data_IF_587096341591
#
_entry.id   IF_587096341591
#
_cell.length_a   1.000
_cell.length_b   1.000
_cell.length_c   1.000
_cell.angle_alpha   90.00
_cell.angle_beta   90.00
_cell.angle_gamma   90.00
#
_symmetry.space_group_name_H-M   'P 1'
#
loop_
_entity.id
_entity.type
_entity.pdbx_description
1 polymer ?
#
# COMPACT_ATOMS: atom_id res chain seq x y z
N UNK A 1 -38.93 2.93 3.52
CA UNK A 1 -37.81 3.78 4.02
C UNK A 1 -37.63 3.64 5.22
N UNK A 2 -36.34 3.01 5.74
CA UNK A 2 -35.14 2.53 5.39
C UNK A 2 -35.24 0.89 5.31
N UNK A 3 -34.73 0.23 4.45
CA UNK A 3 -34.23 -1.10 4.32
C UNK A 3 -32.81 -1.18 4.04
N UNK A 4 -31.95 -1.02 5.41
CA UNK A 4 -30.81 -1.35 5.40
C UNK A 4 -30.51 -2.49 4.87
N UNK A 5 -29.25 -2.34 3.81
CA UNK A 5 -28.97 -4.09 3.03
C UNK A 5 -28.35 -4.91 4.64
N UNK A 6 -28.29 -6.33 4.84
CA UNK A 6 -27.73 -6.56 5.47
C UNK A 6 -26.34 -6.81 5.70
N UNK A 7 -25.54 -6.84 4.83
CA UNK A 7 -24.52 -6.04 4.86
C UNK A 7 -23.90 -4.61 5.89
N UNK A 8 -24.97 -3.53 5.28
CA UNK A 8 -24.61 -2.58 6.14
C UNK A 8 -25.32 -3.09 7.76
N UNK A 9 -25.93 -3.85 7.78
CA UNK A 9 -26.95 -4.04 9.40
C UNK A 9 -25.37 -5.06 9.72
N UNK A 10 -25.33 -5.81 9.31
CA UNK A 10 -23.72 -6.38 9.69
C UNK A 10 -22.51 -5.96 10.18
N UNK A 11 -22.35 -5.20 9.38
CA UNK A 11 -21.23 -3.72 9.59
C UNK A 11 -21.33 -3.00 10.84
N UNK A 12 -22.47 -2.60 10.30
CA UNK A 12 -22.53 -1.64 12.29
C UNK A 12 -22.81 -2.75 13.36
N UNK A 13 -23.05 -4.25 13.64
CA UNK A 13 -23.17 -4.81 14.23
C UNK A 13 -21.68 -4.88 15.06
N UNK A 14 -20.57 -5.21 14.05
CA UNK A 14 -18.86 -5.11 14.13
C UNK A 14 -18.73 -4.04 14.45
N UNK A 15 -19.16 -2.76 14.43
CA UNK A 15 -18.52 -1.55 14.18
C UNK A 15 -19.34 -0.96 16.14
N UNK A 16 -20.24 -1.71 16.85
CA UNK A 16 -20.57 -1.72 17.97
C UNK A 16 -20.00 -2.93 18.90
N UNK A 17 -19.65 -4.39 18.07
CA UNK A 17 -18.70 -4.92 18.88
C UNK A 17 -17.32 -4.12 18.68
N UNK A 18 -16.93 -3.47 18.40
CA UNK A 18 -15.35 -2.77 18.05
C UNK A 18 -15.57 -2.24 19.28
N UNK A 19 -16.53 -1.47 19.20
CA UNK A 19 -17.04 -0.01 20.27
C UNK A 19 -16.74 -0.72 21.51
N UNK A 20 -17.83 -1.49 22.08
CA UNK A 20 -17.97 -2.25 23.47
C UNK A 20 -16.41 -2.81 23.54
N UNK A 21 -16.07 -2.92 22.90
CA UNK A 21 -14.42 -4.15 23.26
C UNK A 21 -13.63 -2.58 23.64
N UNK A 22 -13.78 -1.58 22.79
CA UNK A 22 -12.88 -0.31 22.97
C UNK A 22 -13.13 0.13 24.65
N UNK A 23 -14.44 0.24 24.88
CA UNK A 23 -14.77 0.67 26.00
C UNK A 23 -14.62 -1.27 27.47
N UNK A 24 -14.03 -1.95 26.98
CA UNK A 24 -13.90 -2.78 27.78
C UNK A 24 -15.05 -3.46 28.54
N UNK A 25 -16.12 -3.64 27.62
CA UNK A 25 -17.51 -4.00 27.63
C UNK A 25 -17.45 -6.04 28.03
N UNK A 26 -18.19 -6.52 28.51
CA UNK A 26 -17.93 -7.50 28.51
C UNK A 26 -17.65 -8.70 27.27
N UNK A 27 -17.21 -9.59 27.44
CA UNK A 27 -16.50 -10.33 26.56
C UNK A 27 -17.42 -10.84 25.78
N UNK A 28 -18.44 -11.45 26.67
CA UNK A 28 -19.59 -12.13 25.97
C UNK A 28 -20.75 -11.51 25.19
N UNK A 29 -20.78 -9.94 25.71
CA UNK A 29 -21.28 -9.30 24.86
C UNK A 29 -20.77 -9.28 23.90
N UNK A 30 -19.74 -8.41 23.73
CA UNK A 30 -19.06 -8.03 22.35
C UNK A 30 -18.63 -9.65 21.36
N UNK A 31 -18.50 -10.62 22.21
CA UNK A 31 -18.78 -12.18 21.07
C UNK A 31 -20.34 -12.29 20.42
N UNK A 32 -21.20 -11.55 21.19
CA UNK A 32 -22.59 -11.63 20.99
C UNK A 32 -22.97 -10.99 19.71
N UNK A 33 -22.01 -9.64 19.77
CA UNK A 33 -22.22 -8.61 18.51
C UNK A 33 -21.43 -9.33 17.59
N UNK A 34 -20.47 -9.59 17.73
CA UNK A 34 -19.42 -10.10 16.12
C UNK A 34 -20.29 -11.45 15.78
N UNK A 35 -20.81 -12.03 16.35
CA UNK A 35 -21.64 -13.75 16.30
C UNK A 35 -22.92 -13.30 15.47
N UNK A 36 -23.52 -12.49 15.88
CA UNK A 36 -24.85 -11.76 15.42
C UNK A 36 -24.41 -10.92 13.98
N UNK A 37 -23.97 -10.29 14.21
CA UNK A 37 -23.03 -9.87 12.47
C UNK A 37 -22.84 -11.13 11.66
N UNK A 38 -21.78 -12.11 11.63
CA UNK A 38 -21.97 -13.60 11.25
C UNK A 38 -23.42 -13.91 10.42
N UNK A 39 -24.20 -14.35 11.59
CA UNK A 39 -25.45 -14.52 11.28
C UNK A 39 -26.60 -14.09 10.73
N UNK A 40 -26.26 -13.11 10.75
CA UNK A 40 -27.23 -11.75 9.37
C UNK A 40 -26.56 -12.09 8.18
N UNK A 41 -25.14 -11.94 7.74
CA UNK A 41 -24.38 -12.26 6.44
C UNK A 41 -24.88 -13.20 6.25
N UNK A 42 -24.77 -14.76 6.56
CA UNK A 42 -25.02 -16.18 6.53
C UNK A 42 -26.47 -16.26 6.37
N UNK A 43 -27.49 -15.51 6.38
CA UNK A 43 -29.09 -15.45 6.10
C UNK A 43 -29.16 -15.93 5.15
N UNK A 44 -30.09 -17.17 4.69
CA UNK A 44 -30.77 -17.56 3.42
C UNK A 44 -31.83 -16.78 3.30
N UNK A 45 -32.87 -16.59 4.55
CA UNK A 45 -34.03 -15.52 4.23
C UNK A 45 -33.56 -14.18 4.65
N UNK A 46 -34.95 -13.66 4.02
CA UNK A 46 -34.58 -12.06 3.72
C UNK A 46 -34.66 -11.39 5.10
N UNK A 47 -33.92 -10.85 5.21
CA UNK A 47 -33.50 -9.98 7.05
C UNK A 47 -35.06 -8.84 7.47
N UNK A 48 -35.60 -8.34 5.89
CA UNK A 48 -36.56 -7.08 6.46
C UNK A 48 -37.65 -8.05 6.61
N UNK A 49 -38.01 -9.41 6.07
CA UNK A 49 -39.10 -10.24 6.23
C UNK A 49 -39.24 -10.93 7.86
N UNK A 50 -37.83 -11.38 8.15
CA UNK A 50 -37.52 -11.73 9.71
C UNK A 50 -37.83 -10.30 10.81
N UNK A 51 -37.72 -9.30 10.18
CA UNK A 51 -37.52 -8.04 11.63
C UNK A 51 -39.65 -8.19 11.42
N UNK A 52 -39.79 -7.95 10.23
CA UNK A 52 -41.36 -7.54 10.43
C UNK A 52 -42.10 -8.56 10.89
N UNK A 53 -41.88 -10.12 10.89
CA UNK A 53 -42.35 -11.39 11.50
C UNK A 53 -41.70 -11.31 13.28
N UNK A 54 -41.15 -10.20 13.64
CA UNK A 54 -40.17 -10.56 14.68
C UNK A 54 -40.13 -12.10 15.29
N UNK A 55 -39.43 -12.27 13.94
CA UNK A 55 -38.51 -14.34 14.08
C UNK A 55 -37.23 -13.90 14.27
N UNK A 56 -36.85 -12.71 14.72
CA UNK A 56 -35.28 -13.29 14.83
C UNK A 56 -34.59 -13.63 15.35
N UNK A 57 -34.97 -13.73 16.85
CA UNK A 57 -34.81 -14.61 17.54
C UNK A 57 -34.42 -16.45 17.91
N UNK A 58 -35.34 -16.72 15.87
CA UNK A 58 -35.36 -18.11 15.59
C UNK A 58 -34.07 -18.40 14.84
N UNK A 59 -33.52 -17.22 14.52
CA UNK A 59 -31.67 -17.23 14.25
C UNK A 59 -30.74 -17.58 15.39
N UNK A 60 -30.10 -19.17 14.40
CA UNK A 60 -28.83 -19.17 15.87
C UNK A 60 -27.85 -18.13 15.80
N UNK A 61 -27.32 -17.58 17.13
CA UNK A 61 -27.03 -16.96 17.76
C UNK A 61 -27.56 -15.53 17.84
N UNK A 62 -28.79 -15.35 17.74
CA UNK A 62 -29.39 -14.02 17.70
C UNK A 62 -30.17 -13.94 18.95
N UNK A 63 -30.36 -13.41 20.21
CA UNK A 63 -31.17 -13.41 21.28
C UNK A 63 -31.84 -11.97 21.11
N UNK A 64 -32.43 -11.84 22.09
CA UNK A 64 -33.53 -10.80 22.23
C UNK A 64 -33.13 -9.57 22.37
N UNK A 65 -31.81 -9.35 23.22
CA UNK A 65 -31.14 -7.86 23.26
C UNK A 65 -30.54 -7.84 21.21
N UNK A 66 -30.22 -8.86 20.91
CA UNK A 66 -29.55 -8.76 19.59
C UNK A 66 -30.64 -8.41 18.81
N UNK A 67 -31.48 -9.08 18.79
CA UNK A 67 -32.68 -8.82 17.79
C UNK A 67 -33.33 -7.29 17.84
N UNK A 68 -33.22 -6.65 19.25
CA UNK A 68 -34.19 -5.22 19.44
C UNK A 68 -33.30 -4.57 18.52
N UNK A 69 -31.46 -4.62 18.54
CA UNK A 69 -30.92 -3.77 17.81
C UNK A 69 -30.66 -3.71 16.71
N UNK A 70 -30.83 -5.08 15.80
CA UNK A 70 -30.75 -5.24 14.50
C UNK A 70 -32.40 -4.63 14.09
N UNK A 71 -33.30 -4.67 15.28
CA UNK A 71 -34.14 -4.16 14.40
C UNK A 71 -34.46 -2.76 14.15
N UNK A 72 -34.05 -2.07 15.29
CA UNK A 72 -33.59 -0.45 15.06
C UNK A 72 -32.78 -0.42 13.74
N UNK A 73 -31.97 -1.01 13.42
CA UNK A 73 -31.01 -0.85 12.28
C UNK A 73 -31.56 -0.87 10.88
N UNK A 74 -32.25 -1.58 11.07
CA UNK A 74 -33.25 -2.14 10.29
C UNK A 74 -33.86 -0.91 9.58
N UNK A 75 -34.88 -0.75 10.76
CA UNK A 75 -35.72 0.45 10.17
C UNK A 75 -35.39 2.07 9.79
N UNK A 76 -34.31 2.41 10.65
CA UNK A 76 -33.92 3.54 10.99
C UNK A 76 -32.58 3.59 10.24
N UNK A 77 -32.31 2.55 9.70
CA UNK A 77 -30.55 3.17 9.67
C UNK A 77 -29.39 3.09 10.27
N UNK A 78 -29.76 3.14 11.83
CA UNK A 78 -28.74 3.49 12.85
C UNK A 78 -29.46 2.90 14.48
N UNK A 79 -28.69 2.61 15.65
CA UNK A 79 -29.22 2.30 16.78
C UNK A 79 -28.89 3.43 17.74
N UNK A 80 -29.89 3.53 18.86
CA UNK A 80 -29.34 4.44 19.65
C UNK A 80 -27.80 3.62 21.19
N UNK A 81 -27.77 2.92 20.75
CA UNK A 81 -26.41 1.87 21.49
C UNK A 81 -25.40 2.66 20.64
N UNK A 82 -25.58 2.07 18.70
CA UNK A 82 -24.35 2.47 18.26
C UNK A 82 -24.11 4.43 18.06
N UNK A 83 -24.88 5.40 18.32
CA UNK A 83 -24.81 6.82 18.35
C UNK A 83 -24.05 6.80 19.84
N UNK A 84 -24.70 6.23 21.01
CA UNK A 84 -23.87 6.75 22.27
C UNK A 84 -22.87 6.05 22.18
N UNK A 85 -22.08 5.18 21.42
CA UNK A 85 -20.74 4.27 21.74
C UNK A 85 -19.86 5.41 21.12
N UNK A 86 -20.35 5.90 19.66
CA UNK A 86 -19.63 6.60 18.54
C UNK A 86 -19.39 8.24 19.39
N UNK A 87 -20.15 8.63 19.79
CA UNK A 87 -20.19 9.88 21.01
C UNK A 87 -18.89 9.75 21.94
N UNK A 88 -18.49 8.79 22.28
CA UNK A 88 -17.31 8.94 23.54
C UNK A 88 -15.67 8.60 22.26
N UNK A 89 -15.64 8.17 20.98
CA UNK A 89 -14.53 8.73 20.21
C UNK A 89 -14.13 10.05 20.28
N UNK A 90 -13.03 10.19 20.07
CA UNK A 90 -12.41 11.37 19.81
C UNK A 90 -12.78 11.87 17.94
N UNK A 91 -12.61 13.16 17.74
CA UNK A 91 -12.64 13.08 16.64
C UNK A 91 -11.94 13.12 15.79
N UNK A 92 -10.82 12.87 16.00
CA UNK A 92 -9.44 12.20 14.97
C UNK A 92 -9.64 10.49 14.98
N UNK A 93 -11.15 10.12 15.74
CA UNK A 93 -10.70 8.44 15.31
C UNK A 93 -9.99 7.74 14.15
N UNK A 94 -10.83 8.15 13.06
CA UNK A 94 -10.86 7.87 11.97
C UNK A 94 -8.94 7.64 11.58
N UNK A 95 -8.11 9.08 11.66
CA UNK A 95 -6.44 9.34 11.67
C UNK A 95 -5.94 8.50 12.62
N UNK A 96 -6.64 8.31 13.90
CA UNK A 96 -6.14 7.51 14.49
C UNK A 96 -6.45 6.06 14.58
N UNK A 97 -7.29 5.56 14.20
CA UNK A 97 -7.70 4.27 13.14
C UNK A 97 -6.43 3.45 12.64
N UNK A 98 -6.07 4.35 11.61
CA UNK A 98 -4.73 3.95 10.71
C UNK A 98 -3.72 3.15 11.29
N UNK A 99 -3.23 3.74 12.91
CA UNK A 99 -2.59 3.32 13.29
C UNK A 99 -2.56 2.35 15.17
N UNK A 100 -3.52 2.72 15.23
CA UNK A 100 -4.37 1.89 16.33
C UNK A 100 -6.06 1.07 15.99
N UNK A 101 -6.25 -0.32 16.64
CA UNK A 101 -7.55 -0.55 16.63
C UNK A 101 -8.33 0.59 17.62
N UNK A 102 -9.75 0.24 17.33
CA UNK A 102 -10.45 1.40 18.02
C UNK A 102 -10.36 1.10 19.59
N UNK A 103 -10.49 -0.07 19.91
CA UNK A 103 -10.41 -0.67 21.02
C UNK A 103 -8.88 0.32 22.12
N UNK A 104 -7.63 0.12 21.89
CA UNK A 104 -6.63 1.32 21.91
C UNK A 104 -6.79 2.83 21.86
N UNK A 105 -7.74 3.34 20.79
CA UNK A 105 -7.69 4.51 21.06
C UNK A 105 -9.05 4.71 22.11
N UNK A 106 -9.57 3.93 22.21
CA UNK A 106 -10.89 4.61 23.35
C UNK A 106 -9.69 4.53 25.08
N UNK A 107 -9.03 3.56 25.13
CA UNK A 107 -8.14 3.27 26.07
C UNK A 107 -7.04 4.60 26.44
N UNK A 108 -6.34 5.06 24.99
CA UNK A 108 -5.98 5.73 25.46
C UNK A 108 -6.18 7.38 25.40
N UNK A 109 -7.63 7.58 24.78
CA UNK A 109 -8.55 8.87 24.66
C UNK A 109 -9.27 8.67 26.34
N UNK A 110 -9.24 7.84 26.76
CA UNK A 110 -9.27 8.12 28.52
C UNK A 110 -8.39 8.28 29.29
N UNK A 111 -7.24 7.66 28.81
CA UNK A 111 -6.12 7.44 29.59
C UNK A 111 -5.07 9.28 29.88
N UNK A 112 -4.96 9.39 28.78
CA UNK A 112 -4.27 10.64 28.41
C UNK A 112 -4.95 11.57 27.07
N UNK A 113 -6.13 11.39 26.82
CA UNK A 113 -6.94 12.62 26.45
C UNK A 113 -6.41 12.37 24.79
N UNK A 114 -6.03 11.51 24.32
CA UNK A 114 -5.73 11.50 22.49
C UNK A 114 -6.58 11.45 22.28
N UNK A 115 -6.36 12.76 21.17
CA UNK A 115 -8.01 13.11 20.13
C UNK A 115 -7.32 13.37 18.82
N UNK A 116 -6.17 13.16 18.57
CA UNK A 116 -5.63 13.57 17.25
C UNK A 116 -4.53 12.10 17.18
N UNK A 117 -3.64 12.69 15.61
CA UNK A 117 -2.56 11.70 15.58
C UNK A 117 -1.54 12.73 16.27
N UNK A 118 -1.48 13.87 16.19
CA UNK A 118 0.01 14.56 17.05
C UNK A 118 -0.19 14.68 18.27
N UNK A 119 -1.50 14.47 18.96
CA UNK A 119 -1.77 14.04 20.48
C UNK A 119 -1.15 12.89 20.79
N UNK A 120 -1.29 11.54 20.06
CA UNK A 120 -0.56 10.48 19.71
C UNK A 120 0.81 9.91 19.87
N UNK A 121 1.46 11.31 18.83
CA UNK A 121 2.70 11.29 18.52
C UNK A 121 3.24 11.76 20.09
N UNK A 122 3.00 12.80 20.76
CA UNK A 122 3.93 13.65 21.34
C UNK A 122 3.16 12.63 22.88
N UNK A 123 2.22 12.18 23.10
CA UNK A 123 2.13 11.09 24.29
C UNK A 123 3.67 10.15 24.02
N UNK A 124 3.64 9.28 22.88
CA UNK A 124 4.57 8.17 22.39
C UNK A 124 5.64 8.63 22.99
N UNK A 125 5.79 10.02 22.03
CA UNK A 125 7.62 10.82 22.08
C UNK A 125 8.38 10.78 23.56
N UNK A 126 7.07 11.21 24.70
CA UNK A 126 7.11 11.67 25.88
C UNK A 126 7.07 10.44 27.06
N UNK A 127 6.75 9.58 26.17
CA UNK A 127 7.22 8.17 26.92
C UNK A 127 5.76 7.66 27.90
N UNK A 128 4.68 8.26 27.79
CA UNK A 128 3.41 8.26 28.49
C UNK A 128 2.52 6.69 28.13
N UNK A 129 2.65 6.52 26.92
CA UNK A 129 1.62 5.62 26.34
C UNK A 129 2.46 4.76 27.24
N UNK A 130 3.64 4.10 27.41
CA UNK A 130 3.66 2.78 28.32
C UNK A 130 3.57 2.65 29.50
N UNK A 131 3.23 3.62 30.16
CA UNK A 131 2.55 3.61 31.50
C UNK A 131 0.69 3.20 31.40
N UNK A 132 0.20 3.36 30.36
CA UNK A 132 -1.33 3.04 30.32
C UNK A 132 -1.10 1.34 29.92
N UNK A 133 -1.98 1.15 30.89
CA UNK A 133 -2.38 -0.67 31.21
C UNK A 133 -2.90 -1.49 29.09
N UNK A 134 -1.75 -2.18 28.70
CA UNK A 134 -2.47 -2.89 27.89
C UNK A 134 -1.65 -2.43 26.91
N UNK A 135 -0.42 -0.88 26.94
CA UNK A 135 0.22 -0.73 26.45
C UNK A 135 1.88 -0.57 26.87
N UNK A 136 2.69 -1.55 26.63
CA UNK A 136 4.28 -1.44 26.83
C UNK A 136 5.32 -0.57 26.06
N UNK A 137 6.28 -0.77 26.30
CA UNK A 137 7.82 -0.12 25.50
C UNK A 137 7.68 -0.50 24.18
N UNK A 138 7.26 -1.94 23.79
CA UNK A 138 7.45 -2.66 22.89
C UNK A 138 6.19 -1.75 21.59
N UNK A 139 4.76 -1.56 22.79
CA UNK A 139 3.94 -1.01 21.84
C UNK A 139 3.81 0.50 21.71
N UNK A 140 4.06 1.15 22.28
CA UNK A 140 4.84 2.24 21.79
C UNK A 140 5.95 2.36 20.90
N UNK A 141 6.58 1.65 20.88
CA UNK A 141 7.84 2.33 19.87
C UNK A 141 6.92 1.71 18.59
N UNK A 142 5.97 0.45 18.45
CA UNK A 142 5.31 0.24 17.04
C UNK A 142 4.74 1.29 16.30
N UNK A 143 3.86 2.14 17.79
CA UNK A 143 3.04 3.35 17.13
C UNK A 143 4.04 4.01 16.99
N UNK A 144 4.88 4.64 17.29
CA UNK A 144 6.40 5.26 16.73
C UNK A 144 5.87 5.27 15.17
N UNK A 145 6.46 3.77 14.78
CA UNK A 145 7.23 3.44 13.56
C UNK A 145 5.97 3.29 12.90
N UNK A 146 4.53 3.32 12.74
CA UNK A 146 3.44 3.52 12.80
C UNK A 146 3.25 4.51 11.97
N UNK A 147 3.51 6.01 12.91
CA UNK A 147 3.03 7.08 12.78
C UNK A 147 4.09 7.65 11.82
N UNK A 148 5.24 7.35 11.81
CA UNK A 148 6.46 7.45 10.67
C UNK A 148 6.00 7.24 9.27
N UNK A 149 5.71 5.88 9.08
CA UNK A 149 5.13 5.37 8.28
C UNK A 149 3.82 6.01 7.70
N UNK A 150 2.98 6.73 8.50
CA UNK A 150 2.10 7.08 7.73
C UNK A 150 2.59 8.67 7.49
N UNK A 151 3.22 9.14 8.21
CA UNK A 151 3.71 10.65 7.61
C UNK A 151 4.79 10.10 6.09
N UNK A 152 5.22 9.19 6.02
CA UNK A 152 6.37 9.14 5.01
C UNK A 152 5.71 8.86 3.75
N UNK A 153 3.86 8.19 4.14
CA UNK A 153 3.11 8.21 2.99
C UNK A 153 2.98 9.25 2.12
N UNK A 154 3.20 9.51 0.85
CA UNK A 154 2.62 10.99 -0.07
C UNK A 154 0.87 10.57 -0.55
N UNK A 155 0.88 11.84 -1.33
CA UNK A 155 -0.08 11.11 -2.17
C UNK A 155 0.05 9.91 -3.31
N UNK A 156 -0.79 8.93 -3.34
CA UNK A 156 -0.44 8.23 -4.38
C UNK A 156 -0.63 7.96 -5.65
N UNK A 157 -0.33 8.12 -6.40
CA UNK A 157 0.04 8.93 -8.26
C UNK A 157 0.21 7.41 -8.98
N UNK A 158 -0.26 7.29 -10.20
CA UNK A 158 0.30 6.36 -10.89
C UNK A 158 1.54 6.24 -11.35
N UNK A 159 1.81 5.18 -11.57
CA UNK A 159 3.56 4.05 -11.95
C UNK A 159 4.11 5.50 -13.10
N UNK A 160 3.59 5.64 -14.28
CA UNK A 160 4.44 6.57 -15.26
C UNK A 160 4.71 8.61 -14.67
N UNK A 161 3.64 8.75 -13.50
CA UNK A 161 3.91 10.01 -13.13
C UNK A 161 4.81 9.63 -12.30
N UNK A 162 4.85 9.00 -10.97
CA UNK A 162 6.00 8.43 -10.34
C UNK A 162 7.01 8.51 -10.90
N UNK A 163 7.26 7.48 -11.93
CA UNK A 163 8.46 6.92 -12.94
C UNK A 163 9.25 8.31 -13.54
N UNK A 164 8.32 9.31 -14.06
CA UNK A 164 8.79 10.76 -14.54
C UNK A 164 9.44 11.35 -13.07
N UNK A 165 9.00 11.54 -12.07
CA UNK A 165 9.55 12.41 -11.00
C UNK A 165 10.71 11.82 -10.20
N UNK A 166 10.40 10.20 -10.75
CA UNK A 166 12.05 9.16 -9.91
C UNK A 166 12.90 9.38 -11.20
N UNK A 167 12.61 9.11 -12.47
CA UNK A 167 13.96 9.55 -13.40
C UNK A 167 14.36 11.11 -12.93
N UNK A 168 13.94 11.93 -12.71
CA UNK A 168 14.58 13.78 -12.83
C UNK A 168 15.06 13.26 -10.82
N UNK A 169 14.24 13.00 -10.31
CA UNK A 169 14.99 12.77 -8.81
C UNK A 169 16.48 12.04 -9.21
N UNK A 170 16.44 10.45 -9.92
CA UNK A 170 17.62 10.00 -10.43
C UNK A 170 18.87 10.50 -11.02
N UNK A 171 18.39 11.38 -11.77
CA UNK A 171 19.15 12.58 -12.33
C UNK A 171 19.80 13.70 -11.94
N UNK A 172 19.01 13.88 -10.78
CA UNK A 172 19.42 15.10 -9.80
C UNK A 172 20.69 14.69 -9.20
N UNK A 173 20.41 13.32 -8.51
CA UNK A 173 21.30 12.58 -7.39
C UNK A 173 22.48 12.35 -7.85
N UNK A 174 22.28 11.99 -9.22
CA UNK A 174 23.65 11.31 -10.27
C UNK A 174 24.81 12.89 -10.46
N UNK A 175 23.93 13.90 -10.30
CA UNK A 175 24.24 14.71 -10.78
C UNK A 175 26.03 15.34 -9.84
N UNK A 176 25.44 15.14 -8.70
CA UNK A 176 26.64 15.52 -7.46
C UNK A 176 27.77 14.41 -7.64
N UNK A 177 29.13 15.31 -7.32
CA UNK A 177 30.20 14.17 -7.20
C UNK A 177 30.43 13.22 -5.85
N UNK A 178 30.03 13.59 -4.80
CA UNK A 178 29.95 13.05 -3.92
C UNK A 178 29.13 11.55 -3.78
N UNK A 179 28.28 11.50 -5.08
CA UNK A 179 27.09 10.35 -5.43
C UNK A 179 28.12 9.53 -5.92
N UNK A 180 28.29 8.32 -5.87
CA UNK A 180 29.08 7.34 -6.85
C UNK A 180 28.12 6.20 -7.24
N UNK A 181 26.80 6.18 -6.89
CA UNK A 181 25.85 5.43 -7.30
C UNK A 181 24.51 5.65 -6.82
N UNK A 182 23.77 6.01 -7.57
CA UNK A 182 21.69 5.62 -7.30
C UNK A 182 21.19 5.15 -7.80
N UNK A 183 19.94 5.04 -7.08
CA UNK A 183 19.02 3.76 -7.73
C UNK A 183 17.86 4.14 -7.46
N UNK A 184 16.50 3.87 -7.88
CA UNK A 184 15.42 3.56 -7.51
C UNK A 184 15.03 2.30 -7.29
N UNK A 185 14.07 2.27 -5.66
CA UNK A 185 13.54 1.88 -5.22
C UNK A 185 12.22 1.24 -4.99
N UNK A 186 12.32 0.76 -3.55
CA UNK A 186 10.48 0.54 -3.41
C UNK A 186 9.35 0.17 -4.14
N UNK A 187 8.28 0.30 -4.27
CA UNK A 187 6.98 0.50 -5.56
C UNK A 187 7.33 0.53 -6.79
N UNK A 188 8.00 1.88 -7.00
CA UNK A 188 7.89 2.33 -8.51
C UNK A 188 9.09 0.75 -8.88
N UNK A 189 9.96 0.18 -8.16
CA UNK A 189 11.46 -0.18 -8.87
C UNK A 189 10.48 -1.82 -9.37
N UNK A 190 9.56 -1.71 -7.98
CA UNK A 190 8.83 -3.43 -8.54
C UNK A 190 7.58 -3.11 -9.64
N UNK A 191 7.36 -1.84 -10.12
CA UNK A 191 6.75 -1.52 -11.18
C UNK A 191 5.20 -1.71 -10.45
N UNK A 192 4.69 -1.31 -9.29
CA UNK A 192 3.55 -1.19 -8.87
C UNK A 192 2.64 -0.26 -9.93
N UNK A 193 1.10 -0.60 -9.75
CA UNK A 193 0.69 0.52 -10.64
C UNK A 193 0.35 1.66 -10.20
N UNK A 194 0.13 1.77 -8.56
CA UNK A 194 0.24 3.02 -7.65
C UNK A 194 1.53 3.05 -7.09
N UNK A 195 1.59 4.67 -6.76
CA UNK A 195 3.56 4.26 -5.56
C UNK A 195 2.96 5.32 -4.74
N UNK A 196 3.12 5.27 -3.57
CA UNK A 196 2.83 6.06 -2.51
C UNK A 196 4.07 6.56 -2.05
N UNK A 197 5.07 6.36 -2.08
CA UNK A 197 6.33 7.52 -2.25
C UNK A 197 6.93 6.86 -3.27
N UNK A 198 8.35 7.49 -3.76
CA UNK A 198 9.97 7.39 -4.36
C UNK A 198 10.65 6.90 -3.17
N UNK A 199 11.42 6.01 -3.30
CA UNK A 199 12.37 5.72 -2.75
C UNK A 199 13.62 5.47 -3.07
N UNK A 200 14.84 6.24 -2.99
CA UNK A 200 16.28 6.10 -3.52
C UNK A 200 17.30 5.88 -3.07
N UNK A 201 17.75 5.04 -3.12
CA UNK A 201 19.20 4.82 -2.33
C UNK A 201 20.57 4.94 -3.15
N UNK A 202 21.16 5.61 -2.20
CA UNK A 202 22.72 6.32 -2.70
C UNK A 202 24.02 5.54 -2.20
N UNK A 203 24.79 5.46 -2.78
CA UNK A 203 26.17 5.62 -2.79
C UNK A 203 27.24 6.61 -2.59
N UNK A 204 27.38 7.19 -1.23
CA UNK A 204 28.54 7.96 -1.10
C UNK A 204 29.40 7.64 -0.12
N UNK A 205 30.85 8.22 -0.54
CA UNK A 205 31.49 8.33 0.96
C UNK A 205 31.29 9.49 1.83
N UNK A 206 30.42 10.59 0.92
CA UNK A 206 30.11 11.70 1.93
C UNK A 206 28.58 11.77 2.13
N UNK A 207 28.11 10.91 3.02
CA UNK A 207 26.38 10.76 2.90
C UNK A 207 25.91 11.69 3.54
N UNK A 208 26.37 12.56 3.87
CA UNK A 208 25.34 13.70 5.04
C UNK A 208 25.35 14.75 3.69
N UNK A 209 26.66 15.09 2.99
CA UNK A 209 26.95 15.94 1.42
C UNK A 209 25.77 15.06 0.85
N UNK A 210 25.61 14.19 0.00
CA UNK A 210 25.09 13.38 -0.59
C UNK A 210 23.62 14.09 -0.59
N UNK A 211 23.44 13.71 1.09
CA UNK A 211 21.37 14.20 1.20
C UNK A 211 21.59 15.53 1.14
N UNK A 212 22.64 16.35 1.08
CA UNK A 212 22.45 17.89 1.05
C UNK A 212 22.13 18.11 -0.40
N UNK A 213 22.50 17.75 -0.89
CA UNK A 213 22.14 17.63 -2.73
C UNK A 213 21.20 17.28 -2.99
N UNK A 214 20.59 16.24 -2.51
CA UNK A 214 19.28 15.41 -2.35
C UNK A 214 17.92 17.17 -1.86
N UNK A 215 18.62 17.01 -1.16
CA UNK A 215 17.59 18.02 -0.08
C UNK A 215 17.77 19.69 -1.83
N UNK A 216 18.38 19.51 -2.51
CA UNK A 216 18.23 21.10 -3.27
C UNK A 216 17.59 20.41 -4.48
N UNK A 217 16.87 19.45 -4.57
CA UNK A 217 16.06 19.16 -5.66
C UNK A 217 15.11 19.88 -5.93
N UNK A 218 15.32 20.38 -7.17
CA UNK A 218 14.01 21.62 -7.86
C UNK A 218 12.71 20.94 -7.93
N UNK A 219 11.97 20.23 -7.84
CA UNK A 219 10.79 19.86 -7.73
C UNK A 219 10.48 19.37 -6.73
N UNK A 220 11.57 19.55 -5.36
CA UNK A 220 11.48 19.88 -3.53
C UNK A 220 10.10 20.54 -3.53
N UNK A 221 9.33 20.56 -2.46
CA UNK A 221 8.21 21.69 -2.01
C UNK A 221 8.80 21.97 -0.40
N UNK A 222 9.12 21.00 0.02
CA UNK A 222 9.76 20.80 1.44
C UNK A 222 10.59 19.71 1.88
N UNK A 223 11.55 20.06 3.08
CA UNK A 223 11.95 18.58 3.85
C UNK A 223 11.10 18.52 4.88
N UNK A 224 10.56 17.22 5.08
CA UNK A 224 9.46 17.17 6.00
C UNK A 224 10.71 16.46 7.34
N UNK A 225 11.46 15.70 6.91
CA UNK A 225 12.68 14.76 7.89
C UNK A 225 14.32 14.87 7.13
N UNK A 226 15.10 15.35 8.03
CA UNK A 226 16.46 15.22 7.49
C UNK A 226 17.03 14.35 8.90
N UNK A 227 17.91 13.68 8.64
CA UNK A 227 18.83 12.73 9.76
C UNK A 227 20.13 12.43 8.91
N UNK A 228 21.07 11.72 9.57
CA UNK A 228 22.72 11.66 8.96
C UNK A 228 22.40 11.07 7.77
N UNK A 229 21.81 9.53 7.67
CA UNK A 229 22.01 8.42 6.71
C UNK A 229 20.21 8.91 5.70
N UNK A 230 19.54 9.38 5.64
CA UNK A 230 18.20 9.70 5.17
C UNK A 230 17.55 11.30 5.16
N UNK A 231 17.05 11.21 3.90
CA UNK A 231 16.25 12.66 4.39
C UNK A 231 14.77 12.17 3.71
N UNK A 232 13.59 12.54 4.27
CA UNK A 232 12.23 12.65 3.50
C UNK A 232 11.98 14.16 2.64
N UNK A 233 11.33 13.91 1.37
CA UNK A 233 11.04 14.91 0.74
C UNK A 233 9.69 15.54 0.15
N UNK A 234 8.72 16.04 0.48
CA UNK A 234 7.36 16.33 -0.24
C UNK A 234 7.95 17.08 -1.53
N UNK A 235 7.63 16.57 -2.74
CA UNK A 235 7.48 16.99 -3.64
C UNK A 235 6.46 18.02 -4.08
N UNK A 236 6.69 18.58 -5.21
CA UNK A 236 5.30 19.50 -5.75
C UNK A 236 4.24 19.21 -5.76
N UNK A 237 3.94 18.01 -6.38
CA UNK A 237 2.76 16.83 -6.75
C UNK A 237 2.25 16.41 -5.61
N UNK A 238 2.98 16.34 -4.54
CA UNK A 238 2.48 16.23 -2.88
C UNK A 238 2.62 14.41 -2.67
N UNK A 239 3.50 13.73 -4.14
CA UNK A 239 3.81 12.63 -3.49
C UNK A 239 5.74 12.70 -2.79
N UNK A 240 5.79 11.96 -1.48
CA UNK A 240 6.88 11.70 -0.97
C UNK A 240 8.37 11.37 -1.49
N UNK A 241 9.89 11.81 -1.46
CA UNK A 241 10.38 11.17 -2.15
C UNK A 241 11.50 10.96 -0.50
N UNK A 242 11.67 9.63 -0.58
CA UNK A 242 12.56 9.07 0.63
C UNK A 242 13.84 8.32 -0.01
N UNK A 243 15.20 9.15 1.04
CA UNK A 243 16.52 9.08 0.27
C UNK A 243 17.25 8.56 1.25
N UNK A 244 17.89 7.76 1.13
CA UNK A 244 19.33 6.84 1.80
C UNK A 244 19.84 6.55 1.44
N UNK A 245 21.42 7.32 1.76
CA UNK A 245 22.51 7.27 1.40
C UNK A 245 23.61 6.62 2.87
N UNK A 246 24.45 6.06 1.84
CA UNK A 246 25.31 4.26 2.31
C UNK A 246 26.58 4.53 1.76
N UNK A 247 27.62 4.05 2.93
CA UNK A 247 29.05 3.80 2.34
C UNK A 247 28.83 2.68 1.12
N UNK A 248 29.97 2.44 -0.02
CA UNK A 248 29.64 1.82 -0.82
C UNK A 248 29.19 -0.07 -0.27
N UNK A 249 29.75 0.15 0.83
CA UNK A 249 29.92 -1.78 1.60
C UNK A 249 28.34 -1.80 2.33
N UNK A 250 27.36 -1.10 2.05
CA UNK A 250 26.18 -1.07 2.72
C UNK A 250 24.91 -1.25 1.50
N UNK A 251 25.24 -0.35 0.24
CA UNK A 251 24.54 -0.45 -0.65
C UNK A 251 23.96 -1.26 -1.08
N UNK A 252 24.52 -2.28 -1.11
CA UNK A 252 23.51 -3.52 -1.96
C UNK A 252 22.48 -3.96 -1.26
N UNK A 253 23.04 -4.17 -0.28
CA UNK A 253 22.17 -4.77 0.86
C UNK A 253 20.44 -3.55 1.07
N UNK A 254 20.92 -2.04 1.51
CA UNK A 254 19.52 -1.55 1.57
C UNK A 254 19.30 -1.40 0.71
N UNK A 255 19.47 -1.37 -0.49
CA UNK A 255 18.76 -1.47 -1.99
C UNK A 255 17.61 -3.03 -2.21
N UNK A 256 18.37 -3.77 -2.04
CA UNK A 256 17.49 -4.80 -1.81
C UNK A 256 16.38 -4.63 -0.97
N UNK A 257 16.56 -4.31 0.51
CA UNK A 257 15.41 -4.41 1.79
C UNK A 257 14.59 -3.24 1.40
N UNK A 258 14.85 -2.07 0.56
CA UNK A 258 14.27 -0.74 0.26
C UNK A 258 13.65 -1.39 -0.94
N UNK A 259 14.04 -1.96 -1.89
CA UNK A 259 13.16 -2.32 -3.01
C UNK A 259 11.77 -3.49 -1.90
N UNK A 260 11.93 -3.70 -0.87
CA UNK A 260 10.53 -4.80 -0.65
C UNK A 260 10.41 -5.65 -1.65
N UNK A 261 9.13 -6.22 -1.52
CA UNK A 261 7.97 -5.40 -0.49
C UNK A 261 8.02 -5.73 0.98
N UNK A 262 7.43 -5.35 2.09
CA UNK A 262 7.62 -5.92 3.60
C UNK A 262 7.40 -7.28 3.70
N UNK A 263 6.22 -7.86 2.86
CA UNK A 263 5.93 -9.18 2.62
C UNK A 263 6.60 -10.27 2.56
N UNK A 264 7.58 -9.83 1.30
CA UNK A 264 8.90 -10.03 0.85
C UNK A 264 9.78 -10.72 1.43
N UNK A 265 10.45 -9.35 1.95
CA UNK A 265 11.12 -9.61 2.78
C UNK A 265 10.85 -10.18 4.33
N UNK A 266 9.99 -10.38 4.83
CA UNK A 266 9.19 -11.21 5.82
C UNK A 266 9.67 -12.95 5.71
N UNK A 267 9.29 -12.99 4.35
CA UNK A 267 9.60 -14.34 3.79
C UNK A 267 11.01 -14.67 3.35
N UNK A 268 11.95 -13.83 3.52
CA UNK A 268 13.53 -14.26 3.37
C UNK A 268 13.95 -13.98 4.64
N UNK A 269 13.50 -13.36 5.55
CA UNK A 269 13.72 -13.56 6.81
C UNK A 269 13.39 -14.37 7.95
N UNK A 270 12.14 -14.94 7.22
CA UNK A 270 11.41 -16.47 7.71
C UNK A 270 12.83 -17.57 7.13
N UNK A 271 13.16 -17.77 5.91
CA UNK A 271 13.67 -18.52 5.45
C UNK A 271 15.27 -18.46 5.59
N UNK A 272 15.70 -17.22 6.16
CA UNK A 272 17.24 -16.75 6.59
C UNK A 272 17.50 -17.74 8.22
N UNK A 273 16.38 -17.67 8.80
CA UNK A 273 16.08 -17.22 10.23
C UNK A 273 15.80 -19.72 10.13
N UNK A 274 15.31 -19.87 9.41
CA UNK A 274 15.41 -21.79 9.06
C UNK A 274 16.95 -21.93 8.82
N UNK A 275 17.51 -21.55 8.17
CA UNK A 275 18.48 -21.72 7.76
C UNK A 275 19.90 -21.70 8.85
N UNK A 276 19.16 -20.93 9.99
CA UNK A 276 20.66 -20.27 10.88
C UNK A 276 20.55 -19.27 10.56
N UNK A 277 20.88 -17.82 10.09
CA UNK A 277 21.10 -17.47 9.47
C UNK A 277 20.29 -15.85 10.00
N UNK A 278 20.79 -14.79 10.29
CA UNK A 278 19.91 -13.64 10.45
C UNK A 278 20.46 -12.74 9.32
N UNK A 279 19.00 -12.10 9.01
CA UNK A 279 18.31 -11.57 7.65
C UNK A 279 17.90 -10.20 8.22
N UNK A 280 18.54 -9.06 8.51
CA UNK A 280 17.90 -7.92 9.14
C UNK A 280 18.65 -6.02 8.36
N UNK A 281 18.28 -5.34 8.89
CA UNK A 281 18.82 -3.83 8.19
C UNK A 281 20.33 -3.42 8.35
N UNK A 282 20.94 -4.81 9.73
CA UNK A 282 22.25 -4.38 9.95
C UNK A 282 23.24 -5.57 9.35
N UNK A 283 22.60 -6.47 8.48
CA UNK A 283 23.33 -7.44 7.87
C UNK A 283 22.47 -8.49 7.32
N UNK A 284 23.32 -9.58 6.75
CA UNK A 284 23.18 -11.01 6.56
C UNK A 284 23.94 -11.65 7.11
N UNK A 285 23.88 -12.47 8.83
CA UNK A 285 24.97 -13.21 9.06
C UNK A 285 24.48 -14.48 9.57
N UNK A 286 25.66 -15.15 9.87
CA UNK A 286 25.33 -16.67 10.05
C UNK A 286 26.44 -17.24 11.14
N UNK A 287 25.56 -17.50 12.23
CA UNK A 287 26.76 -17.96 13.55
C UNK A 287 26.90 -17.02 14.02
N UNK A 288 26.39 -15.67 14.05
CA UNK A 288 27.15 -14.16 14.10
C UNK A 288 28.28 -13.50 13.78
N UNK A 289 28.51 -13.81 12.48
CA UNK A 289 29.40 -13.67 11.76
C UNK A 289 28.61 -12.89 10.25
N UNK A 290 29.33 -11.91 10.16
CA UNK A 290 28.96 -11.26 8.67
C UNK A 290 29.12 -12.12 7.73
N UNK A 291 27.73 -11.99 6.26
CA UNK A 291 28.12 -12.53 5.37
C UNK A 291 28.73 -11.60 4.13
N UNK A 292 29.30 -12.05 3.19
CA UNK A 292 29.94 -10.96 2.28
C UNK A 292 27.99 -10.36 1.19
N UNK A 293 28.47 -9.42 1.10
CA UNK A 293 27.44 -8.80 0.06
C UNK A 293 28.06 -7.92 -1.00
N UNK A 294 28.19 -8.01 -2.07
CA UNK A 294 29.05 -7.42 -3.47
C UNK A 294 27.37 -6.99 -4.11
N UNK A 295 26.52 -7.71 -4.26
CA UNK A 295 25.97 -7.30 -5.05
C UNK A 295 23.98 -7.79 -4.67
N UNK A 296 22.86 -6.91 -4.94
CA UNK A 296 21.88 -7.64 -4.60
C UNK A 296 21.39 -9.51 -4.38
N UNK A 297 21.95 -9.94 -5.59
CA UNK A 297 22.03 -11.49 -6.05
C UNK A 297 22.64 -12.13 -4.93
N UNK A 298 24.21 -11.44 -4.14
CA UNK A 298 24.59 -12.28 -3.14
C UNK A 298 23.56 -12.62 -1.98
N UNK A 299 22.32 -11.88 -1.98
CA UNK A 299 21.60 -11.82 -0.51
C UNK A 299 20.77 -13.26 -0.79
N UNK A 300 20.72 -13.46 -1.98
CA UNK A 300 19.27 -14.65 -2.84
C UNK A 300 20.44 -15.69 -2.53
N UNK A 301 21.56 -15.83 -2.82
CA UNK A 301 22.55 -17.20 -3.25
C UNK A 301 22.63 -17.24 -1.97
N UNK A 302 22.94 -16.40 -0.65
CA UNK A 302 23.64 -17.06 0.62
C UNK A 302 21.71 -17.80 0.97
N UNK A 303 20.97 -17.14 0.92
CA UNK A 303 19.49 -18.20 1.31
C UNK A 303 19.10 -19.32 0.42
N UNK A 304 19.95 -19.33 -0.77
CA UNK A 304 19.70 -20.58 -1.98
C UNK A 304 18.67 -20.01 -2.45
N UNK A 305 18.72 -19.36 -3.14
CA UNK A 305 17.78 -18.74 -3.94
C UNK A 305 18.27 -18.53 -5.45
N UNK A 306 17.24 -18.47 -6.53
CA UNK A 306 18.03 -17.70 -7.25
C UNK A 306 17.64 -16.18 -7.43
N UNK A 307 17.98 -15.41 -8.23
CA UNK A 307 17.85 -13.80 -8.36
C UNK A 307 16.26 -14.00 -8.18
N UNK A 308 15.36 -13.27 -7.60
CA UNK A 308 14.25 -12.96 -7.86
C UNK A 308 14.52 -11.26 -8.50
N UNK A 309 13.87 -11.12 -9.22
CA UNK A 309 13.40 -9.60 -10.15
C UNK A 309 12.51 -9.07 -9.31
N UNK A 310 13.20 -7.97 -9.03
CA UNK A 310 11.98 -6.54 -8.22
C UNK A 310 10.16 -6.77 -8.25
N UNK A 311 9.90 -7.45 -9.26
CA UNK A 311 8.55 -7.51 -10.19
C UNK A 311 7.50 -8.42 -9.25
N UNK A 312 8.31 -8.93 -9.17
CA UNK A 312 8.12 -10.19 -8.12
C UNK A 312 7.79 -10.61 -6.84
N UNK A 313 8.57 -9.70 -6.33
CA UNK A 313 8.56 -9.57 -4.71
C UNK A 313 7.02 -8.99 -4.11
N UNK A 314 6.34 -9.39 -4.18
CA UNK A 314 4.94 -9.38 -3.42
C UNK A 314 4.37 -10.15 -2.71
N UNK A 315 5.19 -11.38 -2.17
CA UNK A 315 4.37 -12.37 -1.85
C UNK A 315 3.13 -13.54 -2.08
N UNK A 316 3.66 -13.34 -3.44
CA UNK A 316 2.83 -14.07 -4.69
C UNK A 316 3.24 -15.15 -4.86
N UNK A 317 3.79 -15.91 -4.26
CA UNK A 317 4.53 -17.42 -4.70
C UNK A 317 6.30 -17.64 -5.38
N UNK A 318 6.45 -16.23 -5.25
CA UNK A 318 7.73 -15.81 -5.71
C UNK A 318 8.88 -16.61 -4.97
N UNK A 319 8.66 -16.45 -4.07
CA UNK A 319 9.94 -17.76 -3.07
C UNK A 319 9.82 -18.88 -3.17
N UNK A 320 8.35 -19.41 -3.16
CA UNK A 320 8.47 -21.19 -3.62
C UNK A 320 8.61 -21.25 -4.44
N UNK A 321 8.27 -20.51 -5.12
CA UNK A 321 8.60 -20.78 -6.53
C UNK A 321 10.22 -20.87 -7.37
N UNK A 322 10.89 -19.82 -6.36
CA UNK A 322 12.64 -20.02 -5.57
C UNK A 322 12.66 -21.21 -5.69
N UNK A 323 12.20 -21.42 -4.89
CA UNK A 323 12.91 -22.95 -3.97
C UNK A 323 12.59 -23.64 -5.03
N UNK A 324 11.33 -24.31 -5.42
CA UNK A 324 11.43 -25.64 -6.41
C UNK A 324 11.93 -25.32 -7.79
N UNK A 325 12.42 -24.05 -7.89
CA UNK A 325 13.11 -23.84 -9.53
C UNK A 325 11.98 -23.70 -10.46
N UNK A 326 11.02 -23.09 -9.89
CA UNK A 326 9.35 -23.10 -11.31
C UNK A 326 9.72 -21.13 -11.11
N UNK A 327 10.73 -20.41 -10.97
CA UNK A 327 10.64 -19.35 -11.46
C UNK A 327 10.58 -19.18 -13.00
N UNK A 328 9.58 -17.99 -13.68
CA UNK A 328 10.26 -18.19 -15.42
C UNK A 328 11.58 -17.70 -15.11
N UNK A 329 12.26 -18.48 -16.47
CA UNK A 329 13.88 -18.08 -16.62
C UNK A 329 13.82 -16.55 -16.62
N UNK A 330 13.16 -16.18 -17.50
CA UNK A 330 13.46 -14.61 -17.85
C UNK A 330 11.86 -14.15 -17.70
N UNK A 331 11.89 -12.49 -17.20
CA UNK A 331 10.80 -11.69 -17.81
C UNK A 331 10.63 -10.86 -18.89
N UNK A 332 9.39 -10.87 -19.71
CA UNK A 332 9.24 -10.00 -20.65
C UNK A 332 9.89 -8.64 -20.49
N UNK A 333 10.45 -8.40 -21.33
CA UNK A 333 11.16 -6.78 -21.51
C UNK A 333 10.82 -5.95 -22.75
N UNK A 334 11.23 -4.47 -22.86
CA UNK A 334 10.81 -3.86 -23.62
C UNK A 334 10.98 -4.28 -24.88
N UNK A 335 11.93 -5.00 -25.17
CA UNK A 335 12.55 -5.38 -26.16
C UNK A 335 12.18 -6.43 -26.94
N UNK A 336 11.64 -7.17 -25.73
CA UNK A 336 10.82 -8.46 -26.43
C UNK A 336 9.30 -7.94 -27.02
N UNK A 337 8.76 -6.49 -26.84
CA UNK A 337 7.58 -6.34 -27.64
C UNK A 337 8.08 -5.74 -29.07
N UNK A 338 7.33 -6.30 -29.71
CA UNK A 338 7.43 -6.95 -31.54
C UNK A 338 6.39 -5.47 -31.93
N UNK A 339 5.29 -5.07 -31.70
CA UNK A 339 4.37 -3.94 -31.78
C UNK A 339 3.43 -3.88 -30.80
N UNK A 340 2.38 -2.83 -31.83
CA UNK A 340 1.01 -2.22 -30.44
C UNK A 340 -0.20 -2.76 -31.52
N UNK A 341 -0.28 -3.19 -30.41
CA UNK A 341 -1.94 -4.00 -30.74
C UNK A 341 -3.89 -3.33 -30.45
N UNK A 342 -3.14 -1.92 -29.81
CA UNK A 342 -4.22 -1.41 -29.42
C UNK A 342 -3.99 0.25 -29.99
N UNK A 343 -4.53 0.78 -30.99
CA UNK A 343 -3.63 1.91 -31.44
C UNK A 343 -5.18 2.85 -31.80
N UNK A 344 -5.14 3.93 -31.89
CA UNK A 344 -6.72 4.53 -31.77
C UNK A 344 -5.94 6.11 -33.38
N UNK A 345 -6.79 6.21 -34.08
CA UNK A 345 -6.45 7.24 -35.06
C UNK A 345 -7.21 8.29 -34.90
N UNK A 346 -6.81 9.29 -35.85
CA UNK A 346 -8.16 10.81 -35.91
C UNK A 346 -9.87 10.05 -36.35
N UNK A 347 -9.57 8.73 -36.96
CA UNK A 347 -11.00 8.07 -37.42
C UNK A 347 -12.04 7.89 -36.51
N UNK A 348 -11.48 7.56 -34.93
CA UNK A 348 -11.94 7.73 -33.57
C UNK A 348 -11.75 9.21 -32.85
N UNK A 349 -10.93 8.70 -31.81
CA UNK A 349 -10.90 9.64 -31.14
C UNK A 349 -9.52 9.94 -30.28
N UNK A 350 -8.74 9.03 -31.70
CA UNK A 350 -7.31 9.31 -31.85
C UNK A 350 -6.47 11.00 -32.30
N UNK A 351 -5.67 10.88 -32.01
CA UNK A 351 -5.14 12.45 -32.97
C UNK A 351 -4.36 12.30 -34.56
N UNK A 352 -3.98 11.30 -34.29
CA UNK A 352 -2.85 11.05 -35.83
C UNK A 352 -3.38 10.17 -36.31
N UNK A 353 -2.87 10.21 -38.19
CA UNK A 353 -3.38 9.88 -39.26
C UNK A 353 -2.65 8.20 -38.94
N UNK A 354 -3.27 7.09 -39.94
CA UNK A 354 -2.81 5.71 -40.27
C UNK A 354 -1.03 6.21 -40.37
N UNK A 355 -0.74 7.01 -41.27
CA UNK A 355 0.68 6.95 -41.87
C UNK A 355 1.26 7.34 -40.84
N UNK A 356 0.97 8.93 -39.81
CA UNK A 356 1.68 9.21 -38.57
C UNK A 356 2.01 7.91 -37.67
N UNK A 357 1.53 6.81 -37.39
CA UNK A 357 1.02 6.29 -36.28
C UNK A 357 2.02 4.84 -36.43
N UNK A 358 1.83 4.80 -38.33
CA UNK A 358 2.77 3.88 -38.56
C UNK A 358 4.56 4.20 -38.35
N UNK A 359 4.69 5.29 -38.85
CA UNK A 359 5.77 5.96 -39.00
C UNK A 359 6.44 6.13 -37.48
N UNK A 360 6.01 6.25 -36.38
CA UNK A 360 5.81 6.42 -34.99
C UNK A 360 6.04 5.44 -34.58
N UNK A 361 5.24 4.38 -34.94
CA UNK A 361 5.63 2.67 -34.74
C UNK A 361 7.30 2.15 -35.21
N UNK A 362 7.48 2.76 -36.65
CA UNK A 362 8.09 2.31 -37.19
C UNK A 362 9.79 2.88 -35.89
N UNK A 363 9.80 4.44 -35.83
CA UNK A 363 10.60 5.02 -35.18
C UNK A 363 10.86 4.44 -34.09
N UNK A 364 9.86 3.63 -33.17
CA UNK A 364 10.42 2.83 -31.82
C UNK A 364 10.56 1.15 -32.19
N UNK A 365 11.08 1.02 -33.83
CA UNK A 365 11.25 -0.13 -34.21
C UNK A 365 10.43 -1.13 -34.22
N UNK A 366 8.73 -1.16 -34.01
CA UNK A 366 8.10 -1.91 -33.72
C UNK A 366 7.67 -2.82 -35.02
N UNK A 367 7.53 -3.80 -35.44
CA UNK A 367 7.35 -4.38 -36.54
C UNK A 367 6.09 -4.57 -37.09
N UNK A 368 4.74 -4.66 -36.21
CA UNK A 368 3.79 -4.75 -36.62
C UNK A 368 2.88 -3.39 -35.68
N UNK A 369 1.87 -2.39 -36.25
CA UNK A 369 0.90 -1.78 -35.35
C UNK A 369 -0.35 -2.27 -35.77
N UNK A 370 -1.26 -2.42 -34.75
CA UNK A 370 -2.68 -2.35 -34.96
C UNK A 370 -4.26 -1.65 -34.75
N UNK A 371 -4.29 -1.11 -35.36
CA UNK A 371 -5.39 0.28 -35.67
C UNK A 371 -6.66 -0.29 -34.85
N UNK A 372 -7.39 0.04 -33.82
CA UNK A 372 -8.28 -0.62 -33.36
C UNK A 372 -9.33 0.73 -32.82
N UNK A 373 -9.73 1.76 -34.11
CA UNK A 373 -10.46 2.85 -33.81
C UNK A 373 -12.03 2.12 -33.57
N UNK A 374 -12.52 2.96 -32.56
CA UNK A 374 -14.42 2.56 -32.21
C UNK A 374 -15.35 2.04 -32.96
N UNK A 375 -16.12 1.39 -32.32
CA UNK A 375 -17.05 0.87 -33.32
C UNK A 375 -18.59 2.12 -32.97
N UNK A 376 -19.17 2.16 -33.75
CA UNK A 376 -20.73 3.17 -33.89
C UNK A 376 -21.01 3.63 -32.13
N UNK A 377 -21.14 2.27 -31.50
CA UNK A 377 -21.82 1.94 -30.15
C UNK A 377 -20.79 3.19 -29.78
N UNK A 378 -20.01 3.48 -29.78
CA UNK A 378 -19.12 4.39 -28.65
C UNK A 378 -19.04 5.96 -29.31
N UNK A 379 -20.57 6.42 -29.40
CA UNK A 379 -20.97 7.85 -30.22
C UNK A 379 -19.63 8.70 -29.29
N UNK A 380 -19.41 8.46 -28.01
CA UNK A 380 -18.85 9.72 -27.64
C UNK A 380 -17.51 9.77 -27.78
N UNK A 381 -16.88 8.66 -28.80
CA UNK A 381 -15.71 8.45 -29.67
C UNK A 381 -15.78 8.60 -30.62
N UNK A 382 -16.60 9.08 -31.43
CA UNK A 382 -16.63 9.08 -32.96
C UNK A 382 -16.47 7.91 -33.18
N UNK A 383 -17.23 6.76 -33.02
CA UNK A 383 -17.34 5.57 -33.69
C UNK A 383 -17.37 4.86 -34.90
N UNK A 384 -16.63 4.77 -35.60
CA UNK A 384 -16.82 4.39 -37.44
C UNK A 384 -18.54 3.65 -37.59
N UNK A 385 -19.10 4.14 -38.19
CA UNK A 385 -19.89 3.51 -39.52
C UNK A 385 -19.01 2.73 -40.34
N UNK A 386 -20.03 1.83 -41.27
CA UNK A 386 -19.29 1.22 -42.16
C UNK A 386 -18.61 1.74 -43.30
N UNK A 387 -19.00 2.58 -44.07
CA UNK A 387 -18.40 3.78 -45.12
C UNK A 387 -16.82 4.21 -44.25
N UNK A 388 -17.16 4.59 -42.67
CA UNK A 388 -15.96 5.07 -42.55
C UNK A 388 -14.95 4.02 -42.09
N UNK A 389 -14.93 2.75 -41.96
CA UNK A 389 -14.00 1.66 -41.85
C UNK A 389 -13.89 1.52 -42.88
N UNK A 390 -14.80 1.59 -44.09
CA UNK A 390 -14.40 1.14 -45.16
C UNK A 390 -13.05 2.25 -46.30
N UNK A 391 -13.26 3.36 -45.63
CA UNK A 391 -12.34 4.68 -45.94
C UNK A 391 -10.80 3.95 -45.08
N UNK A 392 -11.17 3.73 -43.83
CA UNK A 392 -9.54 3.59 -43.35
C UNK A 392 -9.05 2.29 -43.49
N UNK A 393 -9.50 1.34 -44.00
CA UNK A 393 -8.97 0.65 -44.56
C UNK A 393 -8.02 0.61 -46.09
N UNK A 394 -9.04 1.68 -46.97
CA UNK A 394 -8.06 1.94 -47.70
C UNK A 394 -6.94 3.31 -47.79
N UNK A 395 -6.58 3.44 -46.65
CA UNK A 395 -5.61 4.19 -46.06
C UNK A 395 -4.62 3.82 -45.14
#
# INVERSE_FOLDING_TARGET
MSLAPRFAVARALREIAALMQAEGANPFKVRAYERGARAVEALSEDLDTLVASDRLTSVPGIGTALAGTISELVRTGTSAQLERLRQRLPPGVVELGQVLSLSKIGTLHRALGIASLADLEAAARAGRIRDVKGFGPRTEQKILEDLERLRARGEETLLHEATREGEALLAHLRASPEVARAELAGALRRRRETVDRLVAVVSSRMPVEALAHAARLPISAATLEEEHGRILLRLAEGLNAEIHAFPAAGFPLAWQRLTGSDAHLAKLEALAAAKGMSFDAGGLTRGGRPLSIQDEADVYRHLGLPFIEPELREDAGEVEAALTGDLPERLLRVDDVQGLVHCHTHYSDGKNSVEEMARGADAMGMKYLTITDHSPTAFYAKGLELDRLERQWED
#
